data_IF_912148312699
#
_entry.id   IF_912148312699
#
_cell.length_a   1.000
_cell.length_b   1.000
_cell.length_c   1.000
_cell.angle_alpha   90.00
_cell.angle_beta   90.00
_cell.angle_gamma   90.00
#
_symmetry.space_group_name_H-M   'P 1'
#
loop_
_entity.id
_entity.type
_entity.pdbx_description
1 polymer ?
#
# COMPACT_ATOMS: atom_id res chain seq x y z
N UNK A 1 18.54 -10.66 -32.08
CA UNK A 1 17.75 -9.69 -32.58
C UNK A 1 16.16 -10.25 -32.08
N UNK A 2 15.53 -11.21 -32.16
CA UNK A 2 13.77 -11.40 -31.25
C UNK A 2 13.61 -10.85 -30.06
N UNK A 3 14.38 -11.30 -29.03
CA UNK A 3 14.08 -10.76 -28.15
C UNK A 3 14.22 -8.79 -27.53
N UNK A 4 15.17 -8.65 -27.96
CA UNK A 4 15.26 -7.11 -28.22
C UNK A 4 13.89 -6.90 -28.76
N UNK A 5 13.32 -6.96 -30.08
CA UNK A 5 12.67 -5.85 -30.68
C UNK A 5 10.77 -7.18 -29.74
N UNK A 6 10.92 -8.30 -29.29
CA UNK A 6 10.12 -8.74 -28.37
C UNK A 6 9.83 -7.75 -27.06
N UNK A 7 10.61 -7.13 -26.45
CA UNK A 7 10.66 -6.15 -25.06
C UNK A 7 10.04 -5.14 -25.42
N UNK A 8 10.65 -4.19 -26.69
CA UNK A 8 10.36 -2.93 -26.68
C UNK A 8 9.48 -2.80 -27.35
N UNK A 9 8.61 -3.73 -28.35
CA UNK A 9 7.35 -3.57 -28.94
C UNK A 9 6.36 -4.10 -27.64
N UNK A 10 6.26 -4.97 -27.33
CA UNK A 10 5.39 -5.11 -26.71
C UNK A 10 5.46 -5.10 -24.51
N UNK A 11 6.60 -5.47 -24.27
CA UNK A 11 6.90 -5.59 -22.86
C UNK A 11 6.68 -4.19 -22.06
N UNK A 12 7.38 -3.34 -22.61
CA UNK A 12 7.70 -1.73 -22.71
C UNK A 12 6.22 -1.11 -22.45
N UNK A 13 5.57 -1.46 -23.33
CA UNK A 13 4.12 -0.60 -23.21
C UNK A 13 3.08 -1.03 -22.56
N UNK A 14 2.98 -2.70 -22.11
CA UNK A 14 2.13 -2.93 -21.01
C UNK A 14 2.66 -2.37 -19.78
N UNK A 15 3.66 -2.49 -19.37
CA UNK A 15 4.96 -1.83 -18.05
C UNK A 15 4.80 -0.26 -17.75
N UNK A 16 4.78 0.57 -19.08
CA UNK A 16 4.44 1.72 -19.36
C UNK A 16 2.85 2.31 -18.66
N UNK A 17 2.15 1.76 -18.83
CA UNK A 17 0.68 1.77 -18.77
C UNK A 17 0.36 1.11 -16.95
N UNK A 18 1.28 -0.16 -16.15
CA UNK A 18 1.08 -0.58 -15.16
C UNK A 18 1.73 0.71 -14.56
N UNK A 19 2.67 0.97 -14.66
CA UNK A 19 4.07 2.41 -13.94
C UNK A 19 3.08 3.68 -14.02
N UNK A 20 2.05 4.01 -15.24
CA UNK A 20 1.08 5.39 -14.73
C UNK A 20 0.40 5.27 -13.73
N UNK A 21 0.16 3.68 -13.20
CA UNK A 21 -1.59 3.79 -11.98
C UNK A 21 -0.63 3.09 -10.70
N UNK A 22 0.30 2.52 -10.96
CA UNK A 22 1.49 2.13 -10.00
C UNK A 22 2.68 3.29 -8.99
N UNK A 23 2.97 4.39 -10.31
CA UNK A 23 3.83 5.24 -9.68
C UNK A 23 3.29 6.58 -9.06
N UNK A 24 1.92 6.78 -9.04
CA UNK A 24 0.91 7.63 -8.55
C UNK A 24 0.54 7.03 -6.88
N UNK A 25 -0.10 5.75 -7.23
CA UNK A 25 -0.09 5.11 -5.90
C UNK A 25 1.22 4.85 -5.06
N UNK A 26 1.78 4.88 -5.39
CA UNK A 26 3.06 4.36 -4.43
C UNK A 26 3.74 5.70 -3.70
N UNK A 27 3.32 6.84 -4.77
CA UNK A 27 3.60 8.54 -4.03
C UNK A 27 2.68 8.57 -3.06
N UNK A 28 1.67 8.28 -3.08
CA UNK A 28 0.51 8.44 -1.78
C UNK A 28 0.83 7.29 -0.75
N UNK A 29 1.11 6.32 -0.99
CA UNK A 29 1.42 5.61 -0.32
C UNK A 29 2.90 5.64 1.15
N UNK A 30 3.74 6.39 0.19
CA UNK A 30 5.05 6.51 0.62
C UNK A 30 4.58 7.95 1.54
N UNK A 31 3.84 9.30 1.10
CA UNK A 31 3.27 9.95 1.78
C UNK A 31 2.79 9.94 3.42
N UNK A 32 1.30 8.92 2.62
CA UNK A 32 0.85 7.77 3.95
C UNK A 32 2.19 7.57 4.74
N UNK A 33 2.60 6.90 4.51
CA UNK A 33 3.80 5.98 5.53
C UNK A 33 4.80 7.28 6.33
N UNK A 34 5.17 7.89 5.67
CA UNK A 34 6.54 8.76 6.14
C UNK A 34 5.61 10.39 6.74
N UNK A 35 4.78 10.89 6.24
CA UNK A 35 4.31 11.60 6.87
C UNK A 35 3.72 12.08 8.40
N UNK A 36 3.87 12.41 9.36
CA UNK A 36 3.75 11.57 10.72
C UNK A 36 3.16 13.37 11.25
N UNK A 37 2.05 13.25 12.05
CA UNK A 37 1.42 14.16 12.68
C UNK A 37 0.87 13.63 14.15
N UNK A 38 1.45 14.91 14.93
CA UNK A 38 1.35 14.00 16.44
C UNK A 38 1.71 12.68 16.61
N UNK A 39 2.91 12.74 16.58
CA UNK A 39 3.53 11.05 16.33
C UNK A 39 2.91 10.12 15.94
N UNK A 40 2.13 10.35 15.15
CA UNK A 40 1.47 8.85 14.36
C UNK A 40 1.68 9.25 12.79
N UNK A 41 2.08 8.39 11.96
CA UNK A 41 1.75 8.37 10.24
C UNK A 41 0.54 8.93 9.71
N UNK A 42 0.10 9.30 8.85
CA UNK A 42 -1.18 9.39 7.84
C UNK A 42 -1.71 8.34 7.68
N UNK A 43 -0.58 7.20 7.36
CA UNK A 43 -1.27 5.72 7.41
C UNK A 43 -1.93 5.45 8.50
N UNK A 44 -1.20 5.32 9.87
CA UNK A 44 -2.09 5.06 11.06
C UNK A 44 -3.44 5.81 11.41
N UNK A 45 -3.24 7.04 10.65
CA UNK A 45 -4.94 7.63 10.77
C UNK A 45 -5.33 7.46 9.71
N UNK A 46 -5.11 6.78 8.94
CA UNK A 46 -6.17 6.35 7.59
C UNK A 46 -6.67 5.03 8.45
N UNK A 47 -5.68 4.22 9.09
CA UNK A 47 -6.21 2.70 9.77
C UNK A 47 -7.56 3.24 11.01
N UNK A 48 -6.85 4.49 11.63
CA UNK A 48 -8.14 4.26 12.83
C UNK A 48 -9.42 5.08 12.48
N UNK A 49 -9.49 5.42 11.20
CA UNK A 49 -10.61 6.14 10.19
C UNK A 49 -11.13 4.59 9.95
N UNK A 50 -10.65 3.82 9.53
CA UNK A 50 -11.21 2.51 9.05
C UNK A 50 -11.63 1.35 9.93
N UNK A 51 -10.63 1.41 10.86
CA UNK A 51 -10.94 0.43 12.73
C UNK A 51 -12.60 0.40 12.77
N UNK A 52 -13.88 1.48 12.47
CA UNK A 52 -14.99 0.82 12.91
C UNK A 52 -15.32 0.15 11.62
N UNK A 53 -15.02 0.35 10.66
CA UNK A 53 -15.62 -0.49 9.73
C UNK A 53 -14.93 -1.76 9.33
N UNK A 54 -13.82 -2.05 9.40
CA UNK A 54 -12.93 -3.22 10.01
C UNK A 54 -13.32 -4.42 11.28
N UNK A 55 -13.89 -3.65 12.25
CA UNK A 55 -14.81 -4.62 13.14
C UNK A 55 -15.55 -4.72 12.64
N UNK A 56 -16.92 -3.78 12.03
CA UNK A 56 -18.32 -4.73 11.58
C UNK A 56 -18.00 -5.78 10.22
N UNK A 57 -16.77 -5.76 9.90
CA UNK A 57 -16.15 -7.06 8.88
C UNK A 57 -15.66 -8.43 9.12
N UNK A 58 -16.04 -7.94 11.00
CA UNK A 58 -14.50 -8.84 11.74
C UNK A 58 -12.97 -8.33 11.45
N UNK A 59 -12.48 -7.97 11.08
CA UNK A 59 -11.20 -6.94 10.39
C UNK A 59 -10.85 -5.86 11.04
N UNK A 60 -9.23 -5.54 11.23
CA UNK A 60 -8.78 -4.49 11.83
C UNK A 60 -8.65 -3.54 10.76
N UNK A 61 -8.17 -2.07 10.94
CA UNK A 61 -8.46 -1.07 10.49
C UNK A 61 -7.18 -1.11 9.56
N UNK A 62 -6.12 -1.43 10.09
CA UNK A 62 -5.08 -1.83 9.43
C UNK A 62 -5.10 -2.74 8.54
N UNK A 63 -6.01 -3.86 8.44
CA UNK A 63 -5.76 -4.31 7.47
C UNK A 63 -6.71 -4.21 6.12
N UNK A 64 -7.71 -3.53 6.78
CA UNK A 64 -8.41 -2.50 5.48
C UNK A 64 -7.66 -1.89 4.49
N UNK A 65 -7.34 -0.62 5.45
CA UNK A 65 -6.13 0.04 4.99
C UNK A 65 -5.19 -0.03 4.13
N UNK A 66 -4.83 -1.05 4.27
CA UNK A 66 -3.60 -2.19 3.41
C UNK A 66 -4.45 -2.71 1.85
N UNK A 67 -5.28 -2.92 2.39
CA UNK A 67 -6.19 -3.26 1.14
C UNK A 67 -6.28 -2.22 -0.40
N UNK A 68 -7.22 -1.07 0.65
CA UNK A 68 -7.24 -0.18 0.06
C UNK A 68 -6.52 0.80 -0.76
N UNK A 69 -5.49 0.86 -0.31
CA UNK A 69 -4.04 1.18 -0.64
C UNK A 69 -3.33 0.48 -1.54
N UNK A 70 -3.29 -1.07 -1.55
CA UNK A 70 -3.17 -2.07 -2.22
C UNK A 70 -3.73 -2.23 -3.75
N UNK A 71 -5.22 -1.54 -3.69
CA UNK A 71 -6.00 -1.86 -4.99
C UNK A 71 -5.04 -1.87 -5.90
N UNK A 72 -4.33 -0.61 -6.21
CA UNK A 72 -3.46 -0.47 -7.67
C UNK A 72 -2.26 -1.79 -7.71
N UNK A 73 -1.75 -2.50 -7.10
CA UNK A 73 -0.80 -3.41 -7.22
C UNK A 73 -1.02 -4.54 -5.87
N UNK A 74 -1.66 -5.67 -6.15
CA UNK A 74 -2.74 -6.57 -4.94
C UNK A 74 -1.06 -7.05 -3.93
N UNK A 75 0.37 -7.35 -4.63
CA UNK A 75 1.06 -7.62 -4.18
C UNK A 75 1.84 -6.95 -3.18
N UNK A 76 1.20 -5.84 -2.84
CA UNK A 76 2.21 -4.49 -2.19
C UNK A 76 1.23 -4.48 -0.83
N UNK A 77 0.16 -4.96 -0.69
CA UNK A 77 -1.39 -5.50 0.30
C UNK A 77 -0.51 -5.92 1.53
N UNK A 78 0.56 -7.33 1.70
CA UNK A 78 0.72 -7.13 2.83
C UNK A 78 2.44 -7.05 3.58
N UNK A 79 3.16 -6.30 2.40
CA UNK A 79 4.41 -5.37 2.94
C UNK A 79 3.72 -4.18 3.44
N UNK A 80 2.21 -3.66 3.22
CA UNK A 80 2.00 -2.45 3.73
C UNK A 80 1.19 -2.79 5.16
N UNK A 81 0.84 -4.01 5.26
CA UNK A 81 0.33 -4.46 6.80
C UNK A 81 1.67 -4.65 7.51
N UNK A 82 2.42 -5.43 7.21
CA UNK A 82 3.44 -5.58 8.25
C UNK A 82 4.24 -4.30 8.53
N UNK A 83 4.22 -3.50 7.72
CA UNK A 83 4.94 -1.81 8.38
C UNK A 83 3.89 -1.47 9.01
N UNK A 84 3.30 -1.30 8.79
CA UNK A 84 2.01 -0.66 9.56
C UNK A 84 2.16 -1.10 10.87
N UNK A 85 1.82 -2.34 10.91
CA UNK A 85 1.67 -3.32 12.54
C UNK A 85 3.01 -2.70 13.02
N UNK A 86 4.41 -2.73 12.36
CA UNK A 86 5.77 -2.76 13.49
C UNK A 86 5.72 -0.86 13.59
N UNK A 87 4.86 -0.17 12.66
CA UNK A 87 5.19 1.36 12.43
C UNK A 87 4.25 1.82 14.23
N UNK A 88 3.00 0.80 14.12
CA UNK A 88 2.24 1.09 15.19
C UNK A 88 2.92 0.70 16.73
N UNK A 89 4.05 -0.24 16.98
CA UNK A 89 4.59 -0.75 17.80
C UNK A 89 3.42 -1.98 18.81
N UNK A 90 2.39 -2.02 17.85
CA UNK A 90 1.35 -3.01 18.30
C UNK A 90 1.92 -4.50 18.39
N UNK A 91 3.13 -5.15 17.46
CA UNK A 91 4.22 -6.17 18.04
C UNK A 91 4.48 -6.15 18.95
N UNK A 92 4.87 -4.69 19.98
CA UNK A 92 5.99 -4.95 21.32
C UNK A 92 4.52 -5.28 22.38
N UNK A 93 3.51 -5.45 22.70
CA UNK A 93 2.50 -5.70 23.21
C UNK A 93 1.94 -6.93 23.66
N UNK A 94 2.92 -8.00 23.70
CA UNK A 94 3.18 -9.50 23.99
C UNK A 94 4.15 -9.56 24.72
#
# INVERSE_FOLDING_TARGET
KVIVRSVFDRTLFVLGRAAAVAAPAGIVIWLMANLSIADASLLAHGARILEPLGQLMGLDGIILMGFLLGLPANEIVIPIIIMSYMASGSMQAL
#
